data_IF_182516714082
#
_entry.id   IF_182516714082
#
_cell.length_a   1.000
_cell.length_b   1.000
_cell.length_c   1.000
_cell.angle_alpha   90.00
_cell.angle_beta   90.00
_cell.angle_gamma   90.00
#
_symmetry.space_group_name_H-M   'P 1'
#
loop_
_entity.id
_entity.type
_entity.pdbx_description
1 polymer ?
#
# COMPACT_ATOMS: atom_id res chain seq x y z
N UNK A 1 46.81 -37.44 3.32
CA UNK A 1 46.13 -35.89 3.16
C UNK A 1 44.78 -36.26 2.15
N UNK A 2 44.62 -36.73 0.88
CA UNK A 2 43.46 -37.08 0.22
C UNK A 2 42.06 -37.62 0.76
N UNK A 3 42.12 -38.18 1.97
CA UNK A 3 40.82 -38.52 2.20
C UNK A 3 40.46 -37.99 3.46
N UNK A 4 41.04 -36.99 4.23
CA UNK A 4 40.36 -36.24 5.27
C UNK A 4 39.26 -35.00 4.74
N UNK A 5 40.04 -34.70 3.33
CA UNK A 5 38.95 -33.71 2.20
C UNK A 5 37.97 -34.39 1.88
N UNK A 6 37.73 -35.81 1.72
CA UNK A 6 36.46 -35.64 0.94
C UNK A 6 35.63 -36.45 2.29
N UNK A 7 35.69 -36.19 3.51
CA UNK A 7 34.99 -36.40 4.58
C UNK A 7 34.42 -34.77 5.29
N UNK A 8 35.01 -33.99 5.23
CA UNK A 8 34.89 -32.73 5.61
C UNK A 8 33.80 -31.98 4.78
N UNK A 9 33.88 -32.07 2.85
CA UNK A 9 32.76 -31.61 2.25
C UNK A 9 31.42 -32.46 2.55
N UNK A 10 31.62 -34.02 2.32
CA UNK A 10 30.32 -34.64 3.21
C UNK A 10 29.52 -34.33 4.64
N UNK A 11 30.41 -33.80 5.42
CA UNK A 11 29.83 -33.09 6.76
C UNK A 11 28.41 -31.72 6.82
N UNK A 12 29.72 -30.99 5.96
CA UNK A 12 29.01 -30.02 5.23
C UNK A 12 27.79 -29.93 4.42
N UNK A 13 28.07 -30.99 3.48
CA UNK A 13 26.68 -31.20 2.81
C UNK A 13 25.45 -31.61 3.08
N UNK A 14 25.43 -33.10 4.52
CA UNK A 14 24.91 -33.00 5.19
C UNK A 14 23.94 -32.10 6.14
N UNK A 15 24.87 -31.03 6.52
CA UNK A 15 24.19 -30.27 7.49
C UNK A 15 23.86 -29.15 7.16
N UNK A 16 23.60 -28.96 5.40
CA UNK A 16 22.48 -27.70 4.67
C UNK A 16 21.42 -28.45 4.54
N UNK A 17 21.09 -29.60 4.27
CA UNK A 17 20.04 -30.76 3.60
C UNK A 17 19.14 -30.37 4.79
N UNK A 18 19.94 -30.76 6.22
CA UNK A 18 19.22 -31.03 7.65
C UNK A 18 18.62 -29.49 8.23
N UNK A 19 19.30 -28.44 7.64
CA UNK A 19 18.93 -26.91 7.94
C UNK A 19 17.49 -26.66 6.87
N UNK A 20 17.74 -27.16 5.41
CA UNK A 20 16.42 -26.85 4.78
C UNK A 20 15.00 -27.62 4.87
N UNK A 21 15.44 -28.86 5.78
CA UNK A 21 13.77 -29.14 6.22
C UNK A 21 13.74 -28.98 7.54
N UNK A 22 14.28 -28.36 8.35
CA UNK A 22 14.03 -27.85 9.58
C UNK A 22 13.37 -26.18 9.77
N UNK A 23 13.37 -25.56 8.33
CA UNK A 23 12.48 -24.33 7.95
C UNK A 23 11.36 -24.74 7.19
N UNK A 24 10.72 -26.05 7.00
CA UNK A 24 10.27 -26.39 6.55
C UNK A 24 8.72 -27.17 7.10
N UNK A 25 8.55 -26.56 8.29
CA UNK A 25 7.61 -26.97 9.63
C UNK A 25 6.47 -25.81 9.16
N UNK A 26 5.82 -26.45 8.01
CA UNK A 26 4.33 -25.76 7.83
C UNK A 26 3.56 -25.76 9.51
N UNK A 27 3.98 -24.35 10.36
CA UNK A 27 3.12 -24.54 11.76
C UNK A 27 1.69 -24.12 11.14
N UNK A 28 0.98 -25.32 11.49
CA UNK A 28 -0.75 -25.29 11.27
C UNK A 28 -0.84 -24.60 12.38
N UNK A 29 -0.71 -22.85 12.36
CA UNK A 29 -1.31 -21.82 14.06
C UNK A 29 -2.88 -22.14 13.72
N UNK A 30 -3.54 -22.97 14.74
CA UNK A 30 -4.35 -23.57 15.57
C UNK A 30 -4.95 -23.05 16.81
N UNK A 31 -3.94 -21.39 16.87
CA UNK A 31 -4.60 -20.93 17.83
C UNK A 31 -5.38 -19.64 17.64
N UNK A 32 -5.81 -18.77 18.54
CA UNK A 32 -6.88 -17.43 17.96
C UNK A 32 -5.64 -16.55 17.52
N UNK A 33 -5.28 -16.26 16.57
CA UNK A 33 -5.11 -15.67 15.44
C UNK A 33 -4.99 -14.02 16.20
N UNK A 34 -4.44 -13.64 17.45
CA UNK A 34 -4.61 -12.10 17.76
C UNK A 34 -3.93 -11.32 16.63
N UNK A 35 -4.96 -10.46 16.04
CA UNK A 35 -4.60 -9.56 14.58
C UNK A 35 -3.93 -8.53 15.01
N UNK A 36 -2.66 -8.91 15.37
CA UNK A 36 -1.63 -7.31 15.36
C UNK A 36 -1.82 -7.01 13.81
N UNK A 37 -1.43 -5.76 13.95
CA UNK A 37 -1.17 -4.35 12.71
C UNK A 37 0.39 -5.92 11.87
N UNK A 38 -0.55 -6.29 10.77
CA UNK A 38 0.62 -7.22 9.63
C UNK A 38 1.31 -6.16 9.11
N UNK A 39 2.38 -6.89 9.14
CA UNK A 39 3.39 -6.04 8.05
C UNK A 39 2.83 -5.72 6.74
N UNK A 40 1.95 -6.12 6.39
CA UNK A 40 1.31 -5.85 4.81
C UNK A 40 0.05 -4.51 4.91
N UNK A 41 -0.67 -4.41 6.49
CA UNK A 41 -1.22 -3.64 6.79
C UNK A 41 -0.42 -2.01 6.99
N UNK A 42 1.01 -2.01 7.83
CA UNK A 42 1.51 -1.30 7.66
C UNK A 42 1.72 -0.69 6.47
N UNK A 43 2.61 -1.63 5.48
CA UNK A 43 2.79 -1.19 4.35
C UNK A 43 2.18 -0.68 3.33
N UNK A 44 0.47 -0.93 3.43
CA UNK A 44 -0.44 -0.06 2.95
C UNK A 44 -0.67 1.27 3.64
N UNK A 45 -0.80 1.50 4.74
CA UNK A 45 -0.83 2.82 5.67
C UNK A 45 0.11 3.73 5.48
N UNK A 46 1.63 3.06 5.23
CA UNK A 46 2.67 3.97 4.79
C UNK A 46 2.67 4.35 3.53
N UNK A 47 2.36 3.27 2.87
CA UNK A 47 1.84 3.77 1.02
C UNK A 47 1.14 4.96 0.79
N UNK A 48 -0.35 4.55 1.43
CA UNK A 48 -1.59 5.73 1.26
C UNK A 48 -0.80 6.27 1.98
N UNK A 49 -0.62 6.72 2.77
CA UNK A 49 0.08 8.19 3.29
C UNK A 49 0.99 9.28 2.65
N UNK A 50 2.40 8.56 2.30
CA UNK A 50 3.10 9.05 1.58
C UNK A 50 2.63 9.25 -0.03
N UNK A 51 1.86 8.90 -0.67
CA UNK A 51 0.91 8.98 -1.87
C UNK A 51 0.20 10.03 -1.83
N UNK A 52 -0.82 9.79 -0.52
CA UNK A 52 -1.84 11.21 -0.70
C UNK A 52 -1.07 12.42 -0.20
N UNK A 53 -0.02 12.27 0.45
CA UNK A 53 0.99 13.62 0.34
C UNK A 53 1.45 13.85 -1.29
N UNK A 54 2.62 13.07 -1.75
CA UNK A 54 2.69 13.09 -2.91
C UNK A 54 1.89 13.82 -4.24
N UNK A 55 0.37 13.81 -4.08
CA UNK A 55 -0.64 13.85 -5.03
C UNK A 55 -0.74 15.14 -4.47
N UNK A 56 -1.19 15.20 -3.15
CA UNK A 56 -1.30 16.71 -2.99
C UNK A 56 -0.57 17.98 -3.01
N UNK A 57 0.82 17.76 -2.53
CA UNK A 57 2.01 18.82 -3.33
C UNK A 57 2.14 18.77 -4.79
N UNK A 58 1.71 17.96 -5.38
CA UNK A 58 1.89 18.20 -6.75
C UNK A 58 0.32 19.06 -7.62
N UNK A 59 -0.45 18.28 -6.67
CA UNK A 59 -1.62 19.49 -6.72
C UNK A 59 -1.41 20.72 -6.64
N UNK A 60 -0.76 21.46 -5.36
CA UNK A 60 -0.39 22.67 -5.25
C UNK A 60 0.61 23.26 -6.06
N UNK A 61 1.76 22.21 -6.41
CA UNK A 61 2.68 23.23 -7.37
C UNK A 61 1.81 23.32 -9.02
N UNK A 62 0.45 22.46 -9.43
CA UNK A 62 -0.14 23.24 -10.44
C UNK A 62 -1.38 24.20 -9.96
N UNK A 63 -1.68 24.56 -8.81
CA UNK A 63 -2.26 25.66 -8.82
C UNK A 63 -1.19 27.12 -8.75
N UNK A 64 -0.28 26.44 -8.25
CA UNK A 64 1.08 27.63 -8.04
C UNK A 64 1.48 27.81 -9.74
N UNK A 65 1.37 26.96 -10.27
CA UNK A 65 1.74 27.30 -11.77
C UNK A 65 3.34 26.47 -11.86
N UNK A 66 3.68 25.60 -10.86
CA UNK A 66 5.00 25.32 -11.44
C UNK A 66 5.32 23.42 -11.80
N UNK A 67 3.75 23.36 -11.92
CA UNK A 67 3.75 21.62 -12.55
C UNK A 67 2.23 21.97 -13.65
N UNK A 68 2.11 21.34 -14.43
CA UNK A 68 1.39 20.95 -15.76
C UNK A 68 0.32 20.04 -15.05
N UNK A 69 -0.79 20.28 -15.39
CA UNK A 69 -1.99 18.80 -15.56
C UNK A 69 -1.52 17.62 -15.37
N UNK A 70 -0.10 17.33 -16.77
CA UNK A 70 0.26 15.94 -17.39
C UNK A 70 0.96 15.58 -16.12
N UNK A 71 1.84 16.60 -15.20
CA UNK A 71 2.49 15.69 -13.73
C UNK A 71 1.48 15.52 -12.86
N UNK A 72 0.61 15.73 -12.74
CA UNK A 72 -0.51 16.09 -11.50
C UNK A 72 -1.19 14.40 -12.23
N UNK A 73 -1.43 14.43 -13.46
CA UNK A 73 -2.24 13.09 -13.70
C UNK A 73 -1.16 11.65 -13.47
N UNK A 74 0.46 12.16 -14.11
CA UNK A 74 1.12 11.13 -13.79
C UNK A 74 1.36 10.68 -12.48
N UNK A 75 1.81 11.45 -11.46
CA UNK A 75 1.66 10.97 -10.13
C UNK A 75 0.30 10.64 -10.03
N UNK A 76 -0.74 11.03 -9.88
CA UNK A 76 -2.20 10.35 -9.67
C UNK A 76 -2.19 9.14 -10.07
N UNK A 77 -1.32 8.52 -11.47
CA UNK A 77 -1.45 7.34 -11.99
C UNK A 77 -0.32 6.78 -11.20
N UNK A 78 1.09 6.96 -10.77
CA UNK A 78 1.73 6.41 -9.76
C UNK A 78 1.39 5.95 -8.26
N UNK A 79 0.78 6.88 -7.59
CA UNK A 79 0.21 6.70 -6.29
C UNK A 79 -0.92 5.32 -6.50
N UNK A 80 -1.71 5.27 -7.51
CA UNK A 80 -2.49 4.68 -8.01
C UNK A 80 -1.94 3.22 -8.03
N UNK A 81 -1.31 2.96 -9.07
CA UNK A 81 -0.06 2.01 -8.84
C UNK A 81 0.57 1.23 -7.31
N UNK A 82 1.47 2.35 -7.03
CA UNK A 82 1.91 2.07 -5.80
C UNK A 82 1.64 1.75 -4.55
N UNK A 83 0.11 2.44 -4.19
CA UNK A 83 -0.81 1.91 -3.14
C UNK A 83 -1.79 0.25 -3.87
N UNK A 84 -2.00 0.23 -5.18
CA UNK A 84 -2.74 -0.53 -5.66
C UNK A 84 -2.00 -2.23 -5.17
N UNK A 85 -0.55 -2.03 -5.69
CA UNK A 85 -0.13 -3.24 -5.50
C UNK A 85 0.16 -3.48 -3.89
N UNK A 86 -0.18 -3.08 -3.08
CA UNK A 86 -0.13 -3.30 -1.67
C UNK A 86 -1.39 -4.25 -1.47
N UNK A 87 -0.98 -5.27 -0.38
CA UNK A 87 -1.99 -6.40 -0.12
C UNK A 87 -2.33 -6.38 1.83
N UNK A 88 -3.18 -5.32 1.86
CA UNK A 88 -3.25 -5.21 3.19
C UNK A 88 -4.85 -6.33 3.73
N UNK A 89 -4.49 -7.06 4.94
CA UNK A 89 -4.90 -8.23 5.40
C UNK A 89 -6.58 -7.60 6.28
N UNK A 90 -6.22 -6.70 6.64
CA UNK A 90 -7.51 -6.04 7.89
C UNK A 90 -8.79 -5.44 6.45
N UNK A 91 -9.92 -6.39 6.56
CA UNK A 91 -11.24 -5.74 5.60
C UNK A 91 -11.42 -4.33 5.59
N UNK A 92 -11.42 -3.45 6.49
CA UNK A 92 -11.32 -1.94 6.01
C UNK A 92 -9.85 -1.60 5.64
N UNK A 93 -8.68 -1.93 5.47
CA UNK A 93 -7.90 -1.18 4.62
C UNK A 93 -7.58 -1.66 3.39
N UNK A 94 -8.43 -2.87 3.08
CA UNK A 94 -8.41 -3.31 1.79
C UNK A 94 -9.86 -2.18 1.14
N UNK A 95 -10.59 -2.54 1.83
CA UNK A 95 -11.85 -1.49 0.83
C UNK A 95 -10.96 0.06 0.95
N UNK A 96 -10.42 0.24 2.09
CA UNK A 96 -9.49 1.66 2.11
C UNK A 96 -8.89 1.87 0.99
N UNK A 97 -8.26 0.72 0.30
CA UNK A 97 -7.03 0.73 -0.89
C UNK A 97 -7.93 1.06 -2.12
N UNK A 98 -8.78 -0.04 -2.21
CA UNK A 98 -10.14 0.17 -3.35
C UNK A 98 -10.50 1.87 -3.85
N UNK A 99 -10.59 2.28 -2.51
CA UNK A 99 -11.00 3.35 -2.43
C UNK A 99 -10.17 4.41 -3.21
N UNK A 100 -9.21 4.60 -2.32
CA UNK A 100 -8.22 5.44 -2.89
C UNK A 100 -7.52 5.04 -4.23
N UNK A 101 -7.28 3.63 -4.81
CA UNK A 101 -6.81 3.89 -5.78
C UNK A 101 -8.24 4.07 -7.33
N UNK A 102 -9.67 4.23 -6.65
CA UNK A 102 -10.34 5.00 -7.36
C UNK A 102 -10.11 6.16 -7.45
N UNK A 103 -9.61 6.77 -6.28
CA UNK A 103 -9.73 8.20 -6.14
C UNK A 103 -8.98 8.30 -6.63
N UNK A 104 -7.45 8.05 -6.63
CA UNK A 104 -5.90 8.53 -7.38
C UNK A 104 -6.62 8.46 -9.01
N UNK A 105 -7.51 7.69 -9.73
CA UNK A 105 -8.00 7.32 -10.81
C UNK A 105 -8.99 8.29 -11.05
N UNK A 106 -9.57 8.56 -10.60
CA UNK A 106 -10.97 9.60 -11.13
C UNK A 106 -9.42 11.17 -11.06
N UNK A 107 -8.97 11.31 -9.96
CA UNK A 107 -8.00 12.47 -10.29
C UNK A 107 -6.97 12.75 -11.15
N UNK A 108 -6.53 11.94 -11.67
CA UNK A 108 -6.06 11.49 -13.06
C UNK A 108 -6.63 12.06 -14.34
N UNK A 109 -7.53 11.16 -14.28
CA UNK A 109 -8.77 11.65 -15.45
C UNK A 109 -9.11 12.81 -15.79
N UNK A 110 -9.72 13.70 -13.85
CA UNK A 110 -9.74 15.15 -14.39
C UNK A 110 -8.39 15.88 -14.87
N UNK A 111 -7.35 15.65 -14.51
CA UNK A 111 -6.22 15.92 -15.23
C UNK A 111 -5.77 16.33 -16.41
N UNK A 112 -6.03 14.29 -16.76
CA UNK A 112 -6.17 14.46 -18.49
C UNK A 112 -7.50 15.47 -19.22
N UNK A 113 -8.27 15.43 -18.86
CA UNK A 113 -9.53 16.62 -19.21
C UNK A 113 -8.95 18.15 -19.28
N UNK A 114 -8.18 18.43 -18.20
CA UNK A 114 -7.64 20.03 -17.89
C UNK A 114 -6.46 20.09 -19.13
N UNK A 115 -5.87 19.18 -19.08
CA UNK A 115 -4.64 19.13 -20.27
C UNK A 115 -5.14 19.32 -21.41
N UNK A 116 -6.49 18.65 -21.79
CA UNK A 116 -6.73 18.61 -22.99
C UNK A 116 -8.28 20.01 -23.23
N UNK A 117 -7.71 21.10 -22.50
CA UNK A 117 -8.89 22.20 -21.88
C UNK A 117 -10.14 21.56 -21.91
N UNK A 118 -10.65 20.39 -21.40
CA UNK A 118 -12.01 20.40 -21.23
C UNK A 118 -12.25 20.12 -19.44
N UNK A 119 -13.70 20.57 -19.47
CA UNK A 119 -13.96 20.46 -17.96
C UNK A 119 -13.49 19.23 -17.36
N UNK A 120 -12.75 19.44 -15.58
CA UNK A 120 -12.22 18.57 -15.36
C UNK A 120 -13.85 18.07 -14.06
N UNK A 121 -14.74 18.87 -13.87
CA UNK A 121 -15.45 19.19 -12.74
C UNK A 121 -16.01 17.66 -12.14
N UNK A 122 -16.94 17.13 -13.08
CA UNK A 122 -17.11 15.40 -12.88
C UNK A 122 -16.37 15.03 -11.90
N UNK A 123 -15.08 14.66 -12.96
CA UNK A 123 -13.95 13.67 -12.29
C UNK A 123 -13.09 14.15 -11.01
N UNK A 124 -12.74 15.33 -10.43
CA UNK A 124 -12.66 16.39 -9.31
C UNK A 124 -13.68 15.93 -8.49
N UNK A 125 -14.87 16.28 -8.63
CA UNK A 125 -16.28 15.96 -7.87
C UNK A 125 -15.88 13.86 -7.36
N UNK A 126 -15.78 13.37 -8.25
CA UNK A 126 -15.54 11.55 -7.54
C UNK A 126 -14.51 11.61 -7.32
N UNK A 127 -13.40 11.81 -7.55
CA UNK A 127 -11.88 12.19 -6.49
C UNK A 127 -12.65 12.20 -4.96
N UNK A 128 -13.10 13.75 -4.83
CA UNK A 128 -13.12 13.93 -3.49
C UNK A 128 -14.07 13.00 -2.85
N UNK A 129 -15.49 12.54 -3.37
CA UNK A 129 -16.56 11.65 -2.67
C UNK A 129 -15.98 10.38 -2.36
N UNK A 130 -14.46 10.16 -3.09
CA UNK A 130 -14.61 8.86 -2.84
C UNK A 130 -13.12 8.43 -2.09
N UNK A 131 -12.57 10.12 -2.07
CA UNK A 131 -11.44 10.27 -0.30
C UNK A 131 -12.39 10.32 0.32
N UNK A 132 -13.18 10.92 0.64
CA UNK A 132 -14.41 11.53 2.01
C UNK A 132 -14.47 9.35 2.60
N UNK A 133 -15.16 8.80 1.06
CA UNK A 133 -15.57 7.34 1.53
C UNK A 133 -14.41 6.53 1.96
N UNK A 134 -12.96 6.78 1.88
CA UNK A 134 -12.27 6.11 2.20
C UNK A 134 -12.13 6.41 3.81
N UNK A 135 -12.23 8.14 3.97
CA UNK A 135 -11.98 9.10 5.05
C UNK A 135 -12.96 7.79 6.61
N UNK A 136 -13.94 7.62 5.58
CA UNK A 136 -15.72 7.07 6.97
C UNK A 136 -15.29 6.23 7.11
N UNK A 137 -14.77 5.09 6.30
CA UNK A 137 -14.21 3.95 6.11
C UNK A 137 -13.00 3.65 7.68
N UNK A 138 -12.01 4.79 7.55
CA UNK A 138 -11.04 4.37 8.53
C UNK A 138 -11.58 4.62 9.90
N UNK A 139 -12.04 5.88 9.37
CA UNK A 139 -12.96 6.67 11.02
C UNK A 139 -13.66 6.11 11.56
N UNK A 140 -14.72 5.01 10.85
CA UNK A 140 -15.23 4.20 11.41
C UNK A 140 -14.57 2.78 12.28
N UNK A 141 -13.41 2.40 11.22
CA UNK A 141 -12.44 1.43 12.00
C UNK A 141 -11.43 1.82 13.12
N UNK A 142 -11.11 3.33 13.36
CA UNK A 142 -9.73 3.27 14.26
C UNK A 142 -9.59 2.74 15.29
N UNK A 143 -10.72 2.95 16.08
CA UNK A 143 -10.80 2.13 17.43
C UNK A 143 -10.31 0.74 17.29
N UNK A 144 -10.95 -0.47 16.65
CA UNK A 144 -10.32 -1.53 16.08
C UNK A 144 -9.28 -1.70 16.22
N UNK A 145 -8.58 -0.85 14.83
CA UNK A 145 -7.40 -0.59 14.18
C UNK A 145 -6.19 -0.70 15.04
N UNK A 146 -6.37 0.20 16.58
CA UNK A 146 -5.63 1.16 16.91
C UNK A 146 -5.71 -0.19 18.09
N UNK A 147 -6.73 -0.60 18.61
CA UNK A 147 -6.64 -1.57 19.44
C UNK A 147 -5.23 -3.08 19.03
N UNK A 148 -5.37 -2.97 17.59
CA UNK A 148 -4.82 -3.92 17.34
C UNK A 148 -3.07 -3.74 16.63
N UNK A 149 -2.62 -2.71 16.99
CA UNK A 149 -1.67 -1.30 17.20
C UNK A 149 -1.08 -0.72 15.70
N UNK A 150 -2.62 -0.91 14.91
CA UNK A 150 -1.89 -0.49 13.59
C UNK A 150 -2.39 1.50 13.96
N UNK A 151 -2.24 2.53 13.58
CA UNK A 151 -2.17 3.47 14.07
C UNK A 151 -2.20 4.16 12.50
N UNK A 152 -3.17 4.57 12.23
CA UNK A 152 -4.04 5.19 10.87
C UNK A 152 -4.19 6.69 10.93
N UNK A 153 -3.93 7.32 11.93
CA UNK A 153 -4.16 8.67 12.56
C UNK A 153 -3.59 9.94 11.43
N UNK A 154 -2.19 9.44 11.03
CA UNK A 154 -1.67 9.67 9.78
C UNK A 154 -2.46 9.75 8.14
N UNK A 155 -3.77 9.63 8.31
CA UNK A 155 -4.48 9.16 7.31
C UNK A 155 -6.32 9.36 7.23
N UNK A 156 -6.22 10.32 8.58
CA UNK A 156 -7.53 10.93 9.01
C UNK A 156 -7.56 12.48 8.47
#
# INVERSE_FOLDING_TARGET
MRRIALYGLGVLLASAIALTYATSSRATAGGPVSHTCSVTDRAFIDGARTNMVAVDLWGQQFLDGDATPGDVAAESARAAKIVGATSPTDPSLKQTRTLLVAMFAAYRKAMEQRAKHRDPGEQIFHAYGLANFAHDVLLEAEPALARRGCDISPLL
#
